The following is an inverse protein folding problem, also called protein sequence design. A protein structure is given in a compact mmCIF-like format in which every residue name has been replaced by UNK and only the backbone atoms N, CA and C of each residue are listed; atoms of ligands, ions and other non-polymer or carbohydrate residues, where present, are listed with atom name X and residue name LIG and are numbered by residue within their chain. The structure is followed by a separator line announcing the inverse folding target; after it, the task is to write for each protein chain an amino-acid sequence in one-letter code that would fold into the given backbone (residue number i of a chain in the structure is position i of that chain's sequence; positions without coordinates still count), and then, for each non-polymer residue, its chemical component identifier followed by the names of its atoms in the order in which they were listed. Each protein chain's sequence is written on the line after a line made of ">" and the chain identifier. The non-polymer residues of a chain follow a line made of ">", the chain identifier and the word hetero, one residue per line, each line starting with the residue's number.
data_IF_625278469862
#
_entry.id   IF_625278469862
#
_cell.length_a   1.000
_cell.length_b   1.000
_cell.length_c   1.000
_cell.angle_alpha   90.00
_cell.angle_beta   90.00
_cell.angle_gamma   90.00
#
_symmetry.space_group_name_H-M   'P 1'
#
loop_
_entity.id
_entity.type
_entity.pdbx_description
1 polymer ?
#
# COMPACT_ATOMS: atom_id res chain seq x y z
N UNK A 1 4.75 20.48 -15.62
CA UNK A 1 3.72 19.80 -14.93
C UNK A 1 2.50 20.73 -15.10
N UNK A 2 1.50 19.92 -15.81
CA UNK A 2 0.01 21.01 -15.95
C UNK A 2 -0.71 21.47 -14.65
N UNK A 3 -0.24 20.52 -13.46
CA UNK A 3 -0.90 21.50 -11.96
C UNK A 3 0.51 21.57 -11.10
N UNK A 4 0.15 22.52 -9.97
CA UNK A 4 0.79 22.53 -9.18
C UNK A 4 1.06 21.25 -7.89
N UNK A 5 2.19 20.69 -7.88
CA UNK A 5 2.31 19.69 -6.61
C UNK A 5 1.29 19.94 -5.22
N UNK A 6 1.17 18.93 -4.47
CA UNK A 6 0.54 19.29 -3.14
C UNK A 6 1.32 19.18 -2.00
N UNK A 7 2.81 18.84 -2.27
CA UNK A 7 3.52 18.41 -1.49
C UNK A 7 3.42 18.07 -0.40
N UNK A 8 2.71 17.05 0.50
CA UNK A 8 1.83 16.60 1.53
C UNK A 8 2.83 16.04 2.14
N UNK A 9 2.92 16.78 3.65
CA UNK A 9 3.65 15.97 4.88
C UNK A 9 3.39 14.99 5.48
N UNK A 10 3.10 14.04 5.09
CA UNK A 10 2.60 12.83 5.78
C UNK A 10 3.79 12.01 6.80
N UNK A 11 3.50 11.38 7.97
CA UNK A 11 3.97 10.57 8.16
C UNK A 11 4.86 9.03 7.33
N UNK A 12 5.39 8.96 7.43
CA UNK A 12 6.18 7.52 7.27
C UNK A 12 5.94 6.46 8.61
N UNK A 13 5.09 5.58 8.18
CA UNK A 13 5.03 4.63 9.81
C UNK A 13 6.13 3.47 8.96
N UNK A 14 7.34 2.94 9.77
CA UNK A 14 8.30 2.39 9.68
C UNK A 14 8.51 1.20 11.12
N UNK A 15 7.17 1.28 11.67
CA UNK A 15 7.31 0.66 13.49
C UNK A 15 7.21 -0.86 13.11
N UNK A 16 6.28 -1.55 11.91
CA UNK A 16 6.34 -3.28 12.16
C UNK A 16 7.77 -3.46 11.34
N UNK A 17 7.99 -4.49 11.76
CA UNK A 17 9.77 -5.23 11.68
C UNK A 17 9.76 -5.11 10.13
N UNK A 18 9.38 -5.73 9.41
CA UNK A 18 9.39 -6.10 8.00
C UNK A 18 8.26 -5.04 7.20
N UNK A 19 7.90 -4.65 7.41
CA UNK A 19 6.90 -3.50 6.48
C UNK A 19 6.94 -2.40 6.70
N UNK A 20 6.92 -1.23 5.82
CA UNK A 20 6.98 0.06 5.92
C UNK A 20 5.92 0.47 5.25
N UNK A 21 4.92 1.65 5.79
CA UNK A 21 4.01 2.09 5.33
C UNK A 21 4.23 3.73 4.86
N UNK A 22 4.37 4.49 3.73
CA UNK A 22 4.47 5.57 2.96
C UNK A 22 3.13 6.19 2.49
N UNK A 23 2.28 6.97 3.62
CA UNK A 23 1.00 7.71 3.30
C UNK A 23 0.64 8.89 2.13
N UNK A 24 2.09 9.17 1.90
CA UNK A 24 2.40 10.38 0.52
C UNK A 24 2.04 9.45 -1.00
N UNK A 25 1.94 8.32 -1.04
CA UNK A 25 2.03 7.53 -1.80
C UNK A 25 0.60 6.91 -2.13
N UNK A 26 -0.46 7.13 -1.20
CA UNK A 26 -1.52 6.73 -1.25
C UNK A 26 -2.45 6.95 -2.15
N UNK A 27 -3.25 6.42 -2.96
CA UNK A 27 -4.69 6.95 -4.01
C UNK A 27 -5.49 6.31 -3.20
N UNK A 28 -5.92 5.83 -2.27
CA UNK A 28 -7.26 5.61 -1.63
C UNK A 28 -8.26 4.56 -2.25
N UNK A 29 -7.61 3.44 -3.11
CA UNK A 29 -8.14 2.45 -3.78
C UNK A 29 -8.79 1.29 -2.36
N UNK A 30 -8.84 2.03 -1.11
CA UNK A 30 -9.36 0.62 -0.08
C UNK A 30 -8.80 -0.67 -0.32
N UNK A 31 -8.18 -1.04 -1.03
CA UNK A 31 -7.64 -2.67 -1.24
C UNK A 31 -7.12 -3.34 -0.42
N UNK A 32 -6.22 -2.74 0.39
CA UNK A 32 -6.18 -2.78 1.62
C UNK A 32 -6.47 -2.81 2.93
N UNK A 33 -7.75 -2.44 2.61
CA UNK A 33 -8.71 -2.37 3.52
C UNK A 33 -9.79 -3.21 3.63
N UNK A 34 -9.96 -3.24 2.90
CA UNK A 34 -10.64 -4.46 1.97
C UNK A 34 -10.44 -5.87 1.97
N UNK A 35 -9.03 -6.17 1.67
CA UNK A 35 -8.12 -7.68 2.24
C UNK A 35 -7.80 -7.71 3.34
N UNK A 36 -7.78 -6.70 4.30
CA UNK A 36 -7.55 -6.37 5.72
C UNK A 36 -9.23 -6.89 6.45
N UNK A 37 -9.87 -6.40 6.03
CA UNK A 37 -11.08 -7.44 6.56
C UNK A 37 -11.52 -8.25 6.48
N UNK A 38 -12.10 -9.06 4.77
CA UNK A 38 -12.29 -9.81 4.07
C UNK A 38 -11.54 -11.02 3.71
N UNK A 39 -10.49 -10.75 3.50
CA UNK A 39 -9.73 -11.97 3.53
C UNK A 39 -8.65 -12.08 4.56
N UNK A 40 -8.13 -11.37 5.16
CA UNK A 40 -7.29 -11.31 6.75
C UNK A 40 -8.15 -12.06 7.65
N UNK A 41 -8.98 -10.98 7.90
CA UNK A 41 -10.12 -10.96 9.37
C UNK A 41 -9.75 -10.09 10.12
N UNK A 42 -8.87 -9.23 10.02
CA UNK A 42 -7.77 -8.32 10.93
C UNK A 42 -8.00 -6.84 11.60
N UNK A 43 -8.80 -6.48 10.05
CA UNK A 43 -9.65 -4.63 9.83
C UNK A 43 -8.30 -3.73 10.16
N UNK A 44 -7.30 -4.19 9.84
CA UNK A 44 -5.64 -3.50 10.39
C UNK A 44 -5.66 -1.83 9.56
N UNK A 45 -6.40 -1.69 8.77
CA UNK A 45 -6.44 -0.65 7.93
C UNK A 45 -7.96 0.23 8.01
N UNK A 46 -8.14 1.46 7.64
CA UNK A 46 -9.13 2.37 7.68
C UNK A 46 -8.81 3.28 7.07
N UNK A 47 -9.91 4.09 6.19
CA UNK A 47 -9.72 5.68 5.47
C UNK A 47 -10.82 6.71 6.74
N UNK A 48 -9.88 7.70 7.00
CA UNK A 48 -10.06 8.72 8.13
C UNK A 48 -10.66 10.04 7.32
N UNK A 49 -11.07 11.40 8.21
CA UNK A 49 -11.08 12.00 7.40
C UNK A 49 -12.11 12.61 5.83
N UNK A 50 -12.05 13.91 5.85
CA UNK A 50 -12.58 13.99 4.53
C UNK A 50 -12.34 14.88 3.47
N UNK A 51 -12.07 15.35 2.36
CA UNK A 51 -11.61 16.09 1.58
C UNK A 51 -10.11 16.08 1.15
N UNK A 52 -9.50 16.69 0.81
CA UNK A 52 -8.00 16.91 1.21
C UNK A 52 -6.92 16.48 2.11
N UNK A 53 -7.84 16.49 3.41
CA UNK A 53 -7.22 16.02 4.54
C UNK A 53 -7.75 14.33 4.82
N UNK A 54 -8.82 13.94 3.64
CA UNK A 54 -8.69 12.08 3.86
C UNK A 54 -7.42 11.26 4.01
N UNK A 55 -6.57 10.02 4.38
CA UNK A 55 -5.70 9.33 4.62
C UNK A 55 -5.70 7.89 5.25
N UNK A 56 -5.32 7.13 4.71
CA UNK A 56 -5.40 5.88 5.28
C UNK A 56 -4.47 6.14 6.88
N UNK A 57 -5.03 5.49 8.01
CA UNK A 57 -4.91 4.84 9.18
C UNK A 57 -4.73 3.34 9.50
N UNK A 58 -4.31 3.49 10.18
CA UNK A 58 -3.73 1.85 11.31
C UNK A 58 -4.94 2.07 12.13
N UNK A 59 -5.54 0.83 12.20
CA UNK A 59 -6.70 0.90 13.55
C UNK A 59 -5.52 -0.23 14.69
N UNK A 60 -4.83 0.98 15.50
CA UNK A 60 -4.08 0.87 16.53
C UNK A 60 -4.62 1.85 17.29
N UNK A 61 -4.57 2.04 18.55
CA UNK A 61 -4.57 3.19 19.73
C UNK A 61 -3.68 4.47 18.87
N UNK A 62 -2.26 3.28 18.89
CA UNK A 62 -0.84 3.86 18.50
C UNK A 62 -0.89 5.08 17.17
N UNK A 63 -1.72 4.76 16.30
CA UNK A 63 -1.86 4.70 15.03
C UNK A 63 -0.65 3.92 14.52
N UNK A 64 -0.10 2.94 14.70
CA UNK A 64 1.11 2.43 14.29
C UNK A 64 0.96 0.84 13.99
N UNK A 65 1.48 0.57 12.86
CA UNK A 65 1.20 -0.84 12.12
C UNK A 65 1.91 -2.47 13.34
N UNK A 66 3.31 -1.28 13.85
CA UNK A 66 3.59 -2.64 14.73
C UNK A 66 2.70 -3.10 16.00
N UNK A 67 1.64 -2.56 16.50
CA UNK A 67 1.02 -2.45 17.20
C UNK A 67 -0.49 -2.86 17.20
N UNK A 68 -0.52 -3.46 15.74
CA UNK A 68 -1.84 -4.25 15.46
C UNK A 68 -1.68 -5.81 14.87
N UNK A 69 -1.98 -6.78 14.99
CA UNK A 69 -1.86 -7.99 14.55
C UNK A 69 -1.47 -8.06 12.88
N UNK A 70 -1.27 -7.38 11.79
CA UNK A 70 -0.43 -6.94 10.76
C UNK A 70 0.42 -8.16 10.66
N UNK A 71 0.56 -8.69 9.73
CA UNK A 71 1.81 -9.75 9.39
C UNK A 71 1.99 -9.74 7.55
N UNK A 72 3.30 -9.56 7.82
CA UNK A 72 3.89 -9.51 6.33
C UNK A 72 3.49 -10.68 5.48
N UNK A 73 2.85 -11.72 5.28
CA UNK A 73 2.18 -12.74 5.16
C UNK A 73 0.68 -12.70 4.35
N UNK A 74 0.07 -11.40 5.39
CA UNK A 74 -1.30 -11.02 4.79
C UNK A 74 -1.18 -10.84 3.40
N UNK A 75 -2.70 -10.75 2.99
CA UNK A 75 -3.22 -10.54 1.59
C UNK A 75 -3.07 -9.10 1.53
N UNK A 76 -3.64 -8.76 2.48
CA UNK A 76 -3.56 -6.65 2.84
C UNK A 76 -1.81 -6.30 2.36
N UNK A 77 -0.94 -7.08 2.92
CA UNK A 77 0.80 -6.92 2.59
C UNK A 77 1.10 -7.02 1.00
N UNK A 78 0.27 -7.74 0.68
CA UNK A 78 0.90 -7.63 -1.15
C UNK A 78 -0.33 -6.85 -2.16
N UNK A 79 -1.53 -6.68 -1.78
CA UNK A 79 -2.74 -5.86 -2.30
C UNK A 79 -2.33 -4.60 -2.99
N UNK A 80 -1.47 -3.70 -2.51
CA UNK A 80 -1.10 -2.24 -2.44
C UNK A 80 -0.43 -2.30 -3.73
N UNK A 81 -1.47 -1.53 -4.91
CA UNK A 81 -1.37 -1.34 -6.42
C UNK A 81 0.04 -0.54 -6.57
N UNK A 82 0.10 0.47 -5.46
CA UNK A 82 1.33 1.17 -5.57
C UNK A 82 2.45 1.28 -4.36
N UNK A 83 3.46 2.16 -4.61
CA UNK A 83 3.91 2.07 -3.08
C UNK A 83 3.81 2.67 -1.90
N UNK A 84 2.70 2.09 -1.31
CA UNK A 84 2.41 2.67 0.06
C UNK A 84 2.38 1.18 1.04
N UNK A 85 2.44 0.49 0.89
CA UNK A 85 2.72 -1.03 2.01
C UNK A 85 3.81 -1.56 1.06
N UNK A 86 5.26 -1.74 1.61
CA UNK A 86 6.30 -1.89 1.45
C UNK A 86 7.06 -2.89 1.90
N UNK A 87 7.31 -4.03 1.66
CA UNK A 87 8.42 -4.89 2.34
C UNK A 87 9.97 -4.16 2.53
N UNK A 88 9.81 -4.30 4.06
CA UNK A 88 11.27 -3.71 4.15
C UNK A 88 12.83 -4.32 3.35
N UNK A 89 13.69 -4.36 3.26
CA UNK A 89 15.26 -4.59 2.94
C UNK A 89 14.51 -5.54 1.30
N UNK A 90 13.79 -5.23 0.54
CA UNK A 90 13.52 -5.83 -0.80
C UNK A 90 13.57 -5.11 -2.07
N UNK A 91 13.73 -3.44 -1.67
CA UNK A 91 14.25 -2.68 -2.41
C UNK A 91 15.00 -2.57 -3.71
N UNK A 92 14.24 -2.29 -5.16
CA UNK A 92 15.04 -2.42 -6.63
C UNK A 92 16.20 -3.74 -6.94
N UNK A 93 14.95 -5.00 -6.26
CA UNK A 93 15.58 -6.31 -6.48
C UNK A 93 15.37 -6.91 -8.01
N UNK A 94 14.62 -5.55 -8.81
CA UNK A 94 14.13 -6.03 -9.63
C UNK A 94 14.96 -5.22 -10.75
N UNK A 95 15.85 -5.73 -12.06
CA UNK A 95 16.57 -4.87 -12.44
C UNK A 95 15.61 -4.08 -13.57
N UNK A 96 15.91 -2.99 -13.86
CA UNK A 96 15.14 -2.12 -15.04
C UNK A 96 15.05 -2.86 -16.12
N UNK A 97 14.37 -3.04 -17.18
CA UNK A 97 13.76 -3.78 -17.85
C UNK A 97 13.09 -4.92 -18.08
N UNK A 98 13.23 -5.45 -17.06
CA UNK A 98 12.55 -6.73 -15.97
C UNK A 98 11.33 -6.62 -15.08
N UNK A 99 11.09 -5.40 -14.72
CA UNK A 99 9.50 -4.81 -14.02
C UNK A 99 8.32 -5.06 -14.78
N UNK A 100 7.25 -5.67 -13.82
CA UNK A 100 5.72 -5.89 -14.36
C UNK A 100 5.91 -4.96 -15.41
N UNK A 101 5.43 -3.69 -15.60
CA UNK A 101 5.28 -2.54 -16.43
C UNK A 101 5.97 -2.29 -17.19
N UNK A 102 7.50 -2.68 -17.76
CA UNK A 102 8.39 -1.91 -18.41
C UNK A 102 8.91 -2.50 -20.08
N UNK A 103 7.88 -3.49 -20.04
CA UNK A 103 7.89 -3.69 -21.65
C UNK A 103 6.49 -3.95 -22.25
N UNK A 104 5.19 -4.11 -20.93
CA UNK A 104 3.87 -4.18 -21.04
C UNK A 104 3.04 -3.04 -20.68
N UNK A 105 1.83 -2.50 -21.31
CA UNK A 105 1.01 -1.38 -20.53
C UNK A 105 0.27 -2.47 -19.26
N UNK A 106 -0.24 -1.82 -18.42
CA UNK A 106 -1.34 -2.30 -17.34
C UNK A 106 -2.35 -2.97 -17.96
N UNK A 107 -3.08 -2.60 -19.23
CA UNK A 107 -4.08 -3.28 -20.01
C UNK A 107 -3.66 -4.32 -20.45
N UNK A 108 -2.14 -4.77 -20.15
CA UNK A 108 -1.98 -6.31 -21.10
C UNK A 108 -1.61 -7.10 -19.78
N UNK A 109 -0.93 -6.64 -19.19
CA UNK A 109 -0.48 -7.47 -17.79
C UNK A 109 -1.46 -8.04 -16.88
N UNK A 110 -2.57 -6.92 -16.67
CA UNK A 110 -3.82 -7.44 -15.63
C UNK A 110 -4.73 -8.80 -16.29
N UNK A 111 -4.73 -9.27 -18.27
CA UNK A 111 -5.38 -9.82 -18.13
C UNK A 111 -4.79 -11.26 -18.03
N UNK A 112 -2.88 -11.05 -18.49
CA UNK A 112 -2.64 -12.52 -17.94
C UNK A 112 -2.73 -12.87 -16.46
N UNK A 113 -2.97 -12.44 -15.75
CA UNK A 113 -3.28 -12.50 -14.46
C UNK A 113 -4.65 -13.03 -13.55
N UNK A 114 -5.42 -13.06 -14.51
CA UNK A 114 -6.58 -13.33 -14.74
C UNK A 114 -7.15 -14.82 -15.06
N UNK A 115 -6.21 -15.39 -15.93
CA UNK A 115 -6.17 -16.52 -16.47
C UNK A 115 -6.05 -17.69 -15.32
N UNK A 116 -7.18 -18.81 -15.20
CA UNK A 116 -7.11 -19.74 -13.66
C UNK A 116 -5.88 -20.46 -13.33
#
# INVERSE_FOLDING_TARGET
>A
PRFNHFYPDRPVDASHPDVLLDFNRCIYCELCVRASRDKDGKSVFALTNRGIHKHLVVNAESGRLADTDFAADDVAAGICPVGVILRKRVGFAVPIGSRSYDARPISEVSMDREEP
#
